data_IF_669860709947
#
_entry.id   IF_669860709947
#
_cell.length_a   1.000
_cell.length_b   1.000
_cell.length_c   1.000
_cell.angle_alpha   90.00
_cell.angle_beta   90.00
_cell.angle_gamma   90.00
#
_symmetry.space_group_name_H-M   'P 1'
#
loop_
_entity.id
_entity.type
_entity.pdbx_description
1 polymer ?
#
# COMPACT_ATOMS: atom_id res chain seq x y z
N UNK A 1 9.14 12.18 -46.68
CA UNK A 1 8.13 12.70 -46.05
C UNK A 1 7.47 11.28 -45.17
N UNK A 2 7.20 10.15 -45.65
CA UNK A 2 6.82 9.20 -44.76
C UNK A 2 7.31 8.74 -43.63
N UNK A 3 9.60 8.92 -43.72
CA UNK A 3 10.53 8.74 -42.54
C UNK A 3 9.88 9.78 -41.45
N UNK A 4 9.93 11.24 -42.04
CA UNK A 4 9.77 12.05 -40.82
C UNK A 4 8.70 11.94 -40.15
N UNK A 5 7.22 11.69 -40.29
CA UNK A 5 6.49 11.39 -40.05
C UNK A 5 5.71 10.25 -39.06
N UNK A 6 6.98 8.83 -38.97
CA UNK A 6 7.02 8.25 -38.55
C UNK A 6 8.13 8.50 -37.35
N UNK A 7 9.16 9.34 -37.76
CA UNK A 7 9.55 9.78 -36.25
C UNK A 7 9.37 10.87 -35.25
N UNK A 8 8.84 11.76 -36.05
CA UNK A 8 7.74 12.25 -35.05
C UNK A 8 6.42 11.68 -34.32
N UNK A 9 5.70 11.03 -35.26
CA UNK A 9 5.10 10.13 -34.66
C UNK A 9 5.61 8.96 -33.16
N UNK A 10 6.90 8.52 -33.32
CA UNK A 10 7.15 7.84 -32.35
C UNK A 10 7.78 8.86 -31.13
N UNK A 11 8.21 10.43 -31.49
CA UNK A 11 8.95 11.42 -30.47
C UNK A 11 7.11 11.38 -29.76
N UNK A 12 6.08 11.54 -30.74
CA UNK A 12 5.18 12.39 -29.53
C UNK A 12 4.55 11.27 -28.82
N UNK A 13 4.94 9.73 -28.59
CA UNK A 13 4.22 8.77 -28.43
C UNK A 13 5.48 8.07 -27.22
N UNK A 14 6.78 8.75 -27.15
CA UNK A 14 7.54 8.98 -26.05
C UNK A 14 7.10 10.14 -24.75
N UNK A 15 6.71 11.26 -25.69
CA UNK A 15 6.71 12.68 -24.55
C UNK A 15 5.11 11.82 -23.55
N UNK A 16 4.15 11.23 -23.91
CA UNK A 16 3.41 11.22 -23.13
C UNK A 16 3.27 10.40 -22.16
N UNK A 17 4.68 9.67 -21.44
CA UNK A 17 4.82 7.97 -20.60
C UNK A 17 5.40 9.36 -19.15
N UNK A 18 5.05 10.13 -19.23
CA UNK A 18 5.04 10.58 -18.06
C UNK A 18 4.26 10.06 -16.58
N UNK A 19 5.04 9.45 -16.06
CA UNK A 19 4.20 8.48 -14.80
C UNK A 19 3.78 9.48 -14.32
N UNK A 20 3.04 9.87 -14.07
CA UNK A 20 1.86 10.36 -12.96
C UNK A 20 1.68 9.91 -11.78
N UNK A 21 3.10 10.06 -10.85
CA UNK A 21 3.04 9.21 -9.13
C UNK A 21 1.81 9.97 -9.04
N UNK A 22 0.73 8.87 -9.30
CA UNK A 22 -0.32 9.15 -8.64
C UNK A 22 -0.47 9.12 -6.87
N UNK A 23 -0.71 10.69 -6.17
CA UNK A 23 -0.39 10.65 -5.18
C UNK A 23 -1.37 9.94 -4.35
N UNK A 24 -0.74 8.58 -3.64
CA UNK A 24 -1.51 7.94 -2.66
C UNK A 24 -1.95 8.69 -1.68
N UNK A 25 -3.01 8.45 -1.65
CA UNK A 25 -4.06 8.89 -0.67
C UNK A 25 -4.09 8.68 0.67
N UNK A 26 -3.43 9.82 1.39
CA UNK A 26 -2.93 9.91 2.63
C UNK A 26 -3.47 8.92 3.68
N UNK A 27 -4.98 9.12 3.93
CA UNK A 27 -5.71 8.14 4.68
C UNK A 27 -5.60 6.86 4.11
N UNK A 28 -5.37 6.21 3.48
CA UNK A 28 -5.16 4.97 2.94
C UNK A 28 -3.82 4.53 3.03
N UNK A 29 -2.71 4.90 3.56
CA UNK A 29 -1.77 4.17 4.19
C UNK A 29 -0.81 4.93 5.40
N UNK A 30 -0.48 4.35 5.75
CA UNK A 30 -0.02 3.86 7.05
C UNK A 30 1.68 4.42 7.30
N UNK A 31 2.16 5.49 6.78
CA UNK A 31 3.27 6.11 6.71
C UNK A 31 4.09 6.91 7.52
N UNK A 32 3.71 6.29 9.03
CA UNK A 32 4.15 6.96 10.26
C UNK A 32 3.45 6.39 11.41
N UNK A 33 4.07 6.38 12.99
CA UNK A 33 4.01 5.84 14.08
C UNK A 33 2.11 6.26 14.47
N UNK A 34 1.97 5.43 14.45
CA UNK A 34 -0.17 5.97 14.74
C UNK A 34 -0.30 6.42 13.32
N UNK A 35 -0.26 6.27 12.36
CA UNK A 35 -0.88 6.47 10.90
C UNK A 35 -1.06 7.62 10.88
N UNK A 36 -1.27 7.96 9.18
CA UNK A 36 -2.12 9.44 8.80
C UNK A 36 -1.68 11.07 9.73
N UNK A 37 -3.03 10.59 11.27
CA UNK A 37 -2.86 11.61 11.94
C UNK A 37 -2.45 11.02 13.13
N UNK A 38 -1.38 10.50 13.45
CA UNK A 38 -0.98 9.99 14.35
C UNK A 38 -1.85 9.28 15.70
N UNK A 39 -3.30 8.91 15.93
CA UNK A 39 -3.96 8.86 16.36
C UNK A 39 -4.17 7.28 17.11
N UNK A 40 -3.63 6.13 15.92
CA UNK A 40 -3.29 4.96 15.80
C UNK A 40 -5.02 4.69 15.30
N UNK A 41 -5.90 4.94 14.89
CA UNK A 41 -7.03 4.76 14.63
C UNK A 41 -7.03 4.52 12.93
N UNK A 42 -7.56 3.43 12.75
CA UNK A 42 -7.94 3.30 11.17
C UNK A 42 -9.44 3.46 10.52
N UNK A 43 -9.73 4.30 9.79
CA UNK A 43 -10.98 4.95 9.73
C UNK A 43 -11.50 4.40 8.74
N UNK A 44 -10.98 3.86 7.62
CA UNK A 44 -11.44 2.81 7.02
C UNK A 44 -10.59 1.66 6.71
N UNK A 45 -10.10 1.07 8.09
CA UNK A 45 -10.29 -0.48 8.61
C UNK A 45 -11.62 -1.42 8.24
N UNK A 46 -11.22 -2.77 7.76
CA UNK A 46 -12.27 -3.61 8.09
C UNK A 46 -11.89 -4.84 8.43
N UNK A 47 -11.22 -4.39 9.59
CA UNK A 47 -10.43 -5.71 10.15
C UNK A 47 -11.60 -6.90 10.59
N UNK A 48 -11.06 -8.12 10.11
CA UNK A 48 -11.97 -9.21 10.82
C UNK A 48 -12.24 -9.07 12.16
N UNK A 49 -13.73 -9.41 12.83
CA UNK A 49 -14.20 -9.65 13.96
C UNK A 49 -14.04 -10.82 14.91
N UNK A 50 -14.64 -11.76 13.94
CA UNK A 50 -13.69 -13.20 14.62
C UNK A 50 -12.66 -13.74 13.61
N UNK A 51 -12.04 -14.41 14.91
CA UNK A 51 -10.49 -14.85 14.38
C UNK A 51 -10.59 -16.05 15.40
N UNK A 52 -10.05 -17.16 14.85
CA UNK A 52 -8.81 -18.55 15.28
C UNK A 52 -7.58 -18.70 14.89
N UNK A 53 -7.05 -19.87 15.50
CA UNK A 53 -6.20 -20.37 14.94
C UNK A 53 -6.21 -21.05 13.74
N UNK A 54 -7.20 -21.31 13.16
CA UNK A 54 -7.66 -21.52 11.74
C UNK A 54 -8.50 -20.56 10.73
N UNK A 55 -8.77 -19.43 11.37
CA UNK A 55 -9.92 -18.43 10.87
C UNK A 55 -9.51 -17.06 11.04
N UNK A 56 -9.59 -16.24 9.56
CA UNK A 56 -9.02 -14.83 9.60
C UNK A 56 -7.75 -14.63 10.24
N UNK A 57 -7.04 -15.39 10.10
CA UNK A 57 -5.39 -15.39 9.84
C UNK A 57 -5.27 -15.30 8.81
N UNK A 58 -4.15 -13.87 8.37
CA UNK A 58 -3.34 -14.22 7.14
C UNK A 58 -2.10 -14.72 7.04
N UNK A 59 -1.19 -14.53 8.02
CA UNK A 59 -0.09 -15.11 8.63
C UNK A 59 0.25 -15.35 9.75
N UNK A 60 0.85 -16.48 9.92
CA UNK A 60 1.93 -16.57 11.50
C UNK A 60 3.06 -16.83 11.32
N UNK A 61 3.69 -16.19 11.72
CA UNK A 61 5.26 -16.75 12.67
C UNK A 61 5.64 -17.06 13.86
N UNK A 62 6.97 -17.76 13.97
CA UNK A 62 7.11 -18.31 15.19
C UNK A 62 8.16 -17.17 15.67
N UNK A 63 7.57 -16.34 16.71
CA UNK A 63 9.31 -15.65 17.38
C UNK A 63 9.54 -16.42 18.14
N UNK A 64 10.85 -16.49 18.30
CA UNK A 64 12.21 -17.16 19.30
C UNK A 64 12.43 -16.59 20.12
N UNK A 65 11.98 -17.45 21.11
CA UNK A 65 12.09 -17.54 22.94
C UNK A 65 10.97 -16.92 23.67
N UNK A 66 10.84 -15.94 24.72
CA UNK A 66 9.65 -16.10 25.67
C UNK A 66 9.27 -14.61 24.97
N UNK A 67 7.66 -14.28 24.34
CA UNK A 67 7.10 -13.35 24.42
C UNK A 67 6.68 -12.45 25.87
N UNK A 68 6.63 -11.14 25.81
CA UNK A 68 6.40 -10.60 27.67
C UNK A 68 5.45 -9.63 27.00
N UNK A 69 4.67 -9.34 25.65
CA UNK A 69 3.50 -8.51 25.48
C UNK A 69 2.45 -9.01 25.38
N UNK A 70 1.32 -8.08 25.63
CA UNK A 70 -0.05 -8.10 26.20
C UNK A 70 -0.51 -8.69 24.39
N UNK A 71 -1.74 -9.23 24.23
CA UNK A 71 -2.44 -8.86 22.95
C UNK A 71 -2.79 -7.55 22.53
N UNK A 72 -2.83 -7.23 21.36
CA UNK A 72 -3.30 -6.05 20.58
C UNK A 72 -4.55 -6.86 19.75
N UNK A 73 -5.63 -6.06 19.98
CA UNK A 73 -6.64 -6.67 19.65
C UNK A 73 -7.33 -5.19 18.88
#
# INVERSE_FOLDING_TARGET
>A
MTRLVLLVAIGLTLVSTSATAQTADPEHFWGQWRGPDASGVAPHGDPPTLWSETENIAWKVEIPGRGSASPIV
#
